data_IF_427115176177
#
_entry.id   IF_427115176177
#
_cell.length_a   1.000
_cell.length_b   1.000
_cell.length_c   1.000
_cell.angle_alpha   90.00
_cell.angle_beta   90.00
_cell.angle_gamma   90.00
#
_symmetry.space_group_name_H-M   'P 1'
#
loop_
_entity.id
_entity.type
_entity.pdbx_description
1 polymer ?
#
# COMPACT_ATOMS: atom_id res chain seq x y z
N UNK A 1 -6.26 46.88 -4.48
CA UNK A 1 -6.09 46.39 -3.49
C UNK A 1 -6.62 44.36 -4.01
N UNK A 2 -7.41 44.34 -4.98
CA UNK A 2 -8.14 42.66 -4.78
C UNK A 2 -7.74 42.20 -6.13
N UNK A 3 -6.82 42.78 -6.85
CA UNK A 3 -5.98 42.41 -7.89
C UNK A 3 -4.62 41.61 -7.76
N UNK A 4 -4.20 42.29 -6.44
CA UNK A 4 -2.98 41.08 -6.18
C UNK A 4 -3.09 39.73 -5.12
N UNK A 5 -4.43 39.89 -4.22
CA UNK A 5 -5.04 38.35 -3.88
C UNK A 5 -5.27 37.78 -4.92
N UNK A 6 -6.17 37.57 -5.95
CA UNK A 6 -6.81 37.34 -6.73
C UNK A 6 -5.91 36.46 -7.97
N UNK A 7 -4.33 37.46 -8.30
CA UNK A 7 -3.45 36.47 -8.81
C UNK A 7 -2.49 35.99 -7.75
N UNK A 8 -2.46 36.24 -6.11
CA UNK A 8 -1.92 35.28 -5.58
C UNK A 8 -2.26 33.89 -5.20
N UNK A 9 -3.71 34.13 -5.14
CA UNK A 9 -4.88 32.86 -5.41
C UNK A 9 -4.70 31.82 -6.65
N UNK A 10 -4.54 32.77 -7.89
CA UNK A 10 -4.21 32.18 -9.17
C UNK A 10 -2.93 31.01 -9.06
N UNK A 11 -2.07 31.63 -8.53
CA UNK A 11 -0.32 31.53 -8.13
C UNK A 11 -0.12 30.24 -7.39
N UNK A 12 -1.01 30.18 -6.06
CA UNK A 12 -1.04 29.16 -5.63
C UNK A 12 -1.98 28.21 -5.84
N UNK A 13 -3.21 28.24 -6.66
CA UNK A 13 -3.69 26.86 -7.26
C UNK A 13 -3.08 26.31 -8.54
N UNK A 14 -2.20 26.75 -9.05
CA UNK A 14 -1.52 26.51 -10.37
C UNK A 14 -0.26 25.25 -9.35
N UNK A 15 0.19 25.99 -8.40
CA UNK A 15 2.12 25.49 -7.70
C UNK A 15 0.87 24.25 -6.89
N UNK A 16 -0.41 24.17 -6.56
CA UNK A 16 -0.72 22.83 -5.55
C UNK A 16 -0.48 21.22 -6.38
N UNK A 17 -0.29 21.65 -7.74
CA UNK A 17 -0.83 20.31 -7.99
C UNK A 17 0.86 19.58 -8.43
N UNK A 18 1.93 20.30 -8.40
CA UNK A 18 2.94 19.88 -8.65
C UNK A 18 4.00 19.70 -7.74
N UNK A 19 3.51 20.20 -6.33
CA UNK A 19 4.21 19.68 -5.17
C UNK A 19 4.03 18.19 -4.20
N UNK A 20 3.66 17.21 -4.54
CA UNK A 20 3.06 16.30 -3.96
C UNK A 20 3.15 14.63 -4.47
N UNK A 21 3.49 14.62 -5.56
CA UNK A 21 4.13 13.85 -6.45
C UNK A 21 4.72 12.80 -5.48
N UNK A 22 4.64 11.62 -6.11
CA UNK A 22 5.82 10.47 -5.36
C UNK A 22 7.27 10.93 -5.65
N UNK A 23 8.21 11.29 -5.01
CA UNK A 23 9.48 12.00 -5.48
C UNK A 23 10.58 10.57 -6.09
N UNK A 24 11.14 10.88 -6.43
CA UNK A 24 12.40 9.61 -7.00
C UNK A 24 13.38 9.38 -5.32
N UNK A 25 13.22 10.23 -4.81
CA UNK A 25 14.12 9.52 -3.36
C UNK A 25 13.19 9.05 -2.37
N UNK A 26 11.45 8.49 -2.59
CA UNK A 26 10.92 7.99 -2.08
C UNK A 26 10.53 7.01 -2.84
N UNK A 27 10.52 6.95 -4.21
CA UNK A 27 10.51 5.49 -4.99
C UNK A 27 11.53 4.63 -4.68
N UNK A 28 13.23 5.27 -4.79
CA UNK A 28 14.10 4.52 -4.27
C UNK A 28 13.83 3.78 -2.88
N UNK A 29 13.75 4.85 -1.90
CA UNK A 29 13.44 4.60 -0.64
C UNK A 29 12.70 3.32 -0.15
N UNK A 30 11.25 3.37 -1.29
CA UNK A 30 10.58 2.29 -0.86
C UNK A 30 10.86 0.85 -1.60
N UNK A 31 11.75 1.17 -2.87
CA UNK A 31 12.20 -0.01 -3.40
C UNK A 31 13.13 -1.00 -2.76
N UNK A 32 13.73 -0.19 -2.42
CA UNK A 32 14.68 -0.27 -1.07
C UNK A 32 14.21 -1.39 0.18
N UNK A 33 13.15 -0.77 -0.02
CA UNK A 33 12.67 -0.78 1.51
C UNK A 33 11.37 -2.68 1.13
N UNK A 34 10.66 -2.23 0.20
CA UNK A 34 10.10 -3.50 -0.49
C UNK A 34 11.24 -5.14 -1.10
N UNK A 35 12.43 -4.60 -1.31
CA UNK A 35 13.58 -5.67 -1.50
C UNK A 35 13.66 -6.47 0.10
N UNK A 36 14.18 -5.28 1.24
CA UNK A 36 14.41 -5.84 2.48
C UNK A 36 13.34 -6.36 3.13
N UNK A 37 11.93 -5.91 2.93
CA UNK A 37 11.19 -7.04 3.45
C UNK A 37 10.69 -8.13 2.86
N UNK A 38 10.64 -8.45 1.55
CA UNK A 38 10.83 -9.94 1.01
C UNK A 38 12.11 -10.57 1.26
N UNK A 39 13.46 -10.24 1.49
CA UNK A 39 14.49 -10.84 1.81
C UNK A 39 13.99 -10.89 3.55
N UNK A 40 13.70 -10.48 4.47
CA UNK A 40 13.65 -10.63 5.78
C UNK A 40 12.41 -11.05 6.23
N UNK A 41 11.48 -11.47 5.65
CA UNK A 41 10.39 -12.26 5.99
C UNK A 41 10.40 -13.36 5.42
N UNK A 42 10.99 -14.40 6.48
CA UNK A 42 11.29 -15.70 6.46
C UNK A 42 10.21 -16.80 7.15
N UNK A 43 9.47 -16.05 7.67
CA UNK A 43 8.51 -17.21 8.60
C UNK A 43 7.14 -16.41 8.20
N UNK A 44 6.20 -17.19 8.61
CA UNK A 44 4.67 -16.60 8.80
C UNK A 44 4.33 -15.90 8.84
N UNK A 45 4.88 -15.95 10.64
CA UNK A 45 4.51 -14.62 11.21
C UNK A 45 5.08 -13.33 10.93
N UNK A 46 6.46 -13.20 10.34
CA UNK A 46 7.04 -11.79 10.03
C UNK A 46 6.26 -12.03 8.71
N UNK A 47 5.69 -12.66 7.81
CA UNK A 47 5.37 -11.84 6.33
C UNK A 47 3.71 -11.71 6.58
N UNK A 48 3.24 -12.36 7.63
CA UNK A 48 1.43 -11.50 8.13
C UNK A 48 2.13 -10.16 8.25
N UNK A 49 2.72 -9.66 9.59
CA UNK A 49 3.10 -8.70 10.33
C UNK A 49 3.39 -7.69 8.92
N UNK A 50 4.28 -8.14 8.24
CA UNK A 50 5.04 -7.16 7.03
C UNK A 50 4.03 -6.68 5.93
N UNK A 51 3.06 -7.32 5.78
CA UNK A 51 1.87 -6.96 5.09
C UNK A 51 1.57 -5.72 5.10
N UNK A 52 1.34 -5.29 6.13
CA UNK A 52 0.61 -3.75 6.80
C UNK A 52 1.60 -3.22 6.04
N UNK A 53 2.88 -3.15 6.45
CA UNK A 53 3.85 -2.28 5.63
C UNK A 53 4.20 -2.29 4.31
N UNK A 54 3.88 -3.15 3.34
CA UNK A 54 3.46 -3.36 1.88
C UNK A 54 2.09 -2.75 1.39
N UNK A 55 1.51 -2.74 2.39
CA UNK A 55 0.23 -2.30 1.80
C UNK A 55 0.64 -0.58 2.44
N UNK A 56 1.09 0.15 2.96
CA UNK A 56 1.27 1.36 2.98
C UNK A 56 2.05 1.80 2.17
N UNK A 57 3.29 0.85 1.48
CA UNK A 57 4.48 1.65 0.84
C UNK A 57 2.98 1.49 -0.76
N UNK A 58 2.32 1.01 -0.85
CA UNK A 58 1.54 0.26 -2.01
C UNK A 58 0.60 1.82 -1.76
N UNK A 59 0.06 2.01 -0.96
CA UNK A 59 -1.31 3.50 -0.56
C UNK A 59 0.22 4.42 -1.09
N UNK A 60 1.33 5.15 -0.85
CA UNK A 60 2.15 5.99 -1.05
C UNK A 60 2.65 6.36 -2.90
N UNK A 61 2.56 4.66 -3.17
CA UNK A 61 2.70 4.57 -4.63
C UNK A 61 1.69 5.07 -5.44
N UNK A 62 0.59 4.02 -5.16
CA UNK A 62 -0.88 4.49 -5.85
C UNK A 62 -1.17 5.75 -6.38
N UNK A 63 -0.82 6.72 -6.13
CA UNK A 63 -0.92 8.18 -6.74
C UNK A 63 -0.38 8.07 -8.37
N UNK A 64 1.08 7.61 -8.11
CA UNK A 64 1.45 7.83 -9.42
C UNK A 64 1.77 6.64 -10.33
N UNK A 65 0.69 5.96 -9.93
CA UNK A 65 0.90 4.38 -10.75
C UNK A 65 0.10 4.70 -11.71
N UNK A 66 -0.07 4.18 -13.50
CA UNK A 66 -0.96 3.52 -14.41
C UNK A 66 -2.32 3.31 -13.88
N UNK A 67 -3.08 3.95 -13.99
CA UNK A 67 -4.73 3.36 -13.87
C UNK A 67 -4.48 2.00 -13.70
N UNK A 68 -4.48 1.49 -14.77
CA UNK A 68 -3.93 0.04 -15.07
C UNK A 68 -3.49 -0.53 -14.27
N UNK A 69 -2.19 -0.81 -14.09
CA UNK A 69 -1.41 -0.84 -12.44
C UNK A 69 -2.14 -0.63 -10.90
N UNK A 70 -2.77 0.16 -10.71
CA UNK A 70 -3.37 0.77 -9.78
C UNK A 70 -4.66 -0.18 -9.54
N UNK A 71 -5.40 0.02 -10.32
CA UNK A 71 -6.69 -1.11 -10.49
C UNK A 71 -6.15 -2.70 -10.61
N UNK A 72 -5.55 -3.40 -10.66
CA UNK A 72 -4.81 -4.70 -10.69
C UNK A 72 -4.66 -4.79 -9.42
N UNK A 73 -3.91 -4.06 -8.76
CA UNK A 73 -3.09 -4.46 -7.52
C UNK A 73 -4.56 -4.21 -6.21
N UNK A 74 -5.11 -3.22 -6.69
CA UNK A 74 -6.93 -2.40 -5.73
C UNK A 74 -7.25 -3.79 -5.57
N UNK A 75 -7.78 -4.32 -6.52
CA UNK A 75 -8.21 -5.78 -6.90
C UNK A 75 -8.12 -6.73 -6.34
N UNK A 76 -6.87 -6.89 -6.36
CA UNK A 76 -6.05 -8.00 -5.49
C UNK A 76 -5.87 -7.64 -4.09
N UNK A 77 -5.59 -6.68 -3.81
CA UNK A 77 -6.04 -6.43 -1.97
C UNK A 77 -7.65 -6.26 -2.27
N UNK A 78 -8.55 -6.03 -2.64
CA UNK A 78 -9.87 -6.05 -2.24
C UNK A 78 -10.16 -7.88 -1.77
N UNK A 79 -9.54 -8.51 -3.14
CA UNK A 79 -10.11 -10.30 -3.12
C UNK A 79 -9.56 -10.72 -1.67
N UNK A 80 -8.12 -10.42 -1.50
CA UNK A 80 -7.70 -10.64 -0.11
C UNK A 80 -8.02 -10.82 1.05
N UNK A 81 -8.43 -9.22 0.91
CA UNK A 81 -9.21 -8.56 2.62
C UNK A 81 -10.78 -9.56 2.38
N UNK A 82 -11.20 -9.85 1.80
CA UNK A 82 -13.09 -10.42 1.63
C UNK A 82 -12.41 -11.77 2.40
N UNK A 83 -11.48 -12.56 1.86
CA UNK A 83 -11.11 -13.80 2.06
C UNK A 83 -10.54 -14.60 3.52
N UNK A 84 -10.02 -13.16 3.58
CA UNK A 84 -9.12 -13.26 5.22
C UNK A 84 -10.11 -13.31 6.36
N UNK A 85 -11.69 -12.15 6.08
CA UNK A 85 -12.71 -12.23 6.78
C UNK A 85 -13.58 -13.54 7.02
N UNK A 86 -12.98 -14.39 7.76
CA UNK A 86 -13.35 -15.58 8.54
C UNK A 86 -13.63 -15.87 9.76
N UNK A 87 -15.26 -15.53 10.36
CA UNK A 87 -15.45 -14.98 11.84
C UNK A 87 -16.39 -13.65 11.74
N UNK A 88 -16.48 -12.93 10.91
CA UNK A 88 -17.97 -12.41 10.68
C UNK A 88 -18.10 -10.51 11.72
N UNK A 89 -16.74 -10.08 11.19
CA UNK A 89 -16.92 -8.72 11.42
C UNK A 89 -16.25 -7.92 10.93
N UNK A 90 -17.00 -7.13 9.66
CA UNK A 90 -16.52 -6.15 8.52
C UNK A 90 -16.46 -4.88 8.76
N UNK A 91 -15.52 -4.10 7.84
CA UNK A 91 -15.68 -2.82 7.01
C UNK A 91 -15.27 -1.45 8.19
N UNK A 92 -14.40 -0.83 8.09
CA UNK A 92 -14.22 0.48 7.55
C UNK A 92 -14.39 1.18 9.50
N UNK A 93 -13.19 1.40 10.22
CA UNK A 93 -13.32 1.73 11.27
C UNK A 93 -11.83 2.08 12.09
N UNK A 94 -11.01 3.13 11.34
CA UNK A 94 -9.79 3.14 12.18
C UNK A 94 -9.49 2.08 13.25
N UNK A 95 -8.57 1.01 12.92
CA UNK A 95 -7.27 1.07 13.95
C UNK A 95 -6.29 -0.54 13.00
N UNK A 96 -5.38 -0.28 13.45
CA UNK A 96 -4.07 -1.32 12.90
C UNK A 96 -4.80 -2.51 12.57
N UNK A 97 -4.81 -2.90 10.81
CA UNK A 97 -5.21 -4.29 10.53
C UNK A 97 -4.60 -5.07 11.61
N UNK A 98 -5.80 -6.21 11.81
CA UNK A 98 -5.65 -7.31 13.26
C UNK A 98 -4.87 -8.54 12.52
N UNK A 99 -3.85 -8.27 11.86
CA UNK A 99 -2.81 -9.30 12.02
C UNK A 99 -2.40 -9.34 13.12
N UNK A 100 -2.35 -8.61 14.00
CA UNK A 100 -1.50 -8.37 15.48
C UNK A 100 -2.74 -9.13 16.25
N UNK A 101 -2.44 -10.38 16.72
CA UNK A 101 -2.94 -11.02 17.81
C UNK A 101 -3.98 -11.97 18.10
N UNK A 102 -4.15 -12.60 16.65
CA UNK A 102 -5.04 -13.17 16.49
C UNK A 102 -4.89 -15.23 16.13
N UNK A 103 -4.94 -16.36 16.79
CA UNK A 103 -4.49 -17.29 15.96
C UNK A 103 -5.91 -17.21 14.95
N UNK A 104 -5.35 -17.12 13.77
CA UNK A 104 -5.57 -17.25 12.47
C UNK A 104 -5.74 -19.16 12.46
N UNK A 105 -6.40 -19.15 11.84
CA UNK A 105 -6.93 -20.78 11.21
C UNK A 105 -5.80 -20.77 10.61
N UNK A 106 -5.45 -21.95 10.34
CA UNK A 106 -3.99 -22.71 9.39
C UNK A 106 -4.96 -22.02 7.77
N UNK A 107 -6.19 -22.06 7.66
CA UNK A 107 -6.39 -21.57 6.44
C UNK A 107 -6.84 -19.83 5.98
N UNK A 108 -6.79 -19.28 7.23
CA UNK A 108 -6.73 -17.80 7.28
C UNK A 108 -5.19 -17.62 7.14
N UNK A 109 -4.19 -18.34 7.71
CA UNK A 109 -3.16 -18.26 7.76
C UNK A 109 -2.17 -18.60 6.24
N UNK A 110 -2.68 -19.62 5.94
CA UNK A 110 -2.68 -19.48 4.91
C UNK A 110 -2.73 -18.38 3.74
N UNK A 111 -3.54 -17.91 3.50
CA UNK A 111 -4.44 -16.57 2.45
C UNK A 111 -3.87 -15.67 2.58
N UNK A 112 -3.37 -15.19 4.47
CA UNK A 112 -2.66 -13.90 4.85
C UNK A 112 -0.87 -14.26 4.21
N UNK A 113 -0.23 -15.57 4.24
CA UNK A 113 0.97 -15.73 3.69
C UNK A 113 0.78 -15.63 2.06
N UNK A 114 -0.25 -16.06 1.43
CA UNK A 114 -0.31 -15.69 0.15
C UNK A 114 -0.18 -14.53 -0.29
N UNK A 115 -1.41 -13.88 0.47
CA UNK A 115 -1.33 -11.84 0.29
C UNK A 115 0.09 -11.61 0.09
N UNK A 116 1.06 -11.68 1.16
CA UNK A 116 2.07 -11.14 1.21
C UNK A 116 2.88 -11.46 0.21
N UNK A 117 2.74 -12.14 -0.17
CA UNK A 117 3.41 -13.16 -1.66
C UNK A 117 3.36 -12.37 -2.58
N UNK A 118 2.02 -12.50 -3.16
CA UNK A 118 1.37 -11.60 -4.10
C UNK A 118 1.77 -9.87 -4.00
N UNK A 119 1.39 -9.63 -2.75
CA UNK A 119 1.38 -8.35 -2.84
C UNK A 119 2.89 -7.79 -3.08
N UNK A 120 3.81 -8.52 -2.35
CA UNK A 120 5.07 -8.16 -2.39
C UNK A 120 5.94 -8.53 -3.85
N UNK A 121 5.41 -9.23 -4.30
CA UNK A 121 5.84 -9.49 -5.57
C UNK A 121 5.17 -8.49 -6.79
N UNK A 122 3.78 -7.92 -6.65
CA UNK A 122 3.52 -7.16 -7.35
C UNK A 122 4.09 -5.39 -7.06
N UNK A 123 4.43 -5.11 -5.93
CA UNK A 123 5.13 -4.04 -5.83
C UNK A 123 6.62 -4.12 -6.62
N UNK A 124 7.37 -5.65 -5.97
CA UNK A 124 8.70 -5.66 -6.43
C UNK A 124 8.84 -5.53 -7.81
N UNK A 125 7.59 -6.13 -8.76
CA UNK A 125 7.64 -5.72 -10.36
C UNK A 125 7.58 -4.58 -10.52
N UNK A 126 7.12 -3.54 -9.94
CA UNK A 126 6.46 -2.31 -10.00
C UNK A 126 8.16 -1.06 -10.13
N UNK A 127 9.10 -0.95 -9.21
CA UNK A 127 9.87 -1.06 -9.17
C UNK A 127 10.76 -1.25 -10.09
N UNK A 128 11.13 -2.40 -10.35
CA UNK A 128 12.09 -3.46 -11.09
C UNK A 128 12.19 -3.10 -12.76
N UNK A 129 11.05 -3.04 -12.61
CA UNK A 129 10.08 -2.93 -14.45
C UNK A 129 9.97 -1.63 -15.19
#
# INVERSE_FOLDING_TARGET
>A
MNASISLLCFALLLISPFCLGYSDEERESDSLRVAEILQTSKDDESKINRTQELLDIFRRLAPSLSPEDRERIERSIKEHTDEILIDGVPSQGGRKTKYVGKILSPVAQGLAIGFFEELGGSLSRLFTG
#
